data_IF_415767527204
#
_entry.id   IF_415767527204
#
_cell.length_a   1.000
_cell.length_b   1.000
_cell.length_c   1.000
_cell.angle_alpha   90.00
_cell.angle_beta   90.00
_cell.angle_gamma   90.00
#
_symmetry.space_group_name_H-M   'P 1'
#
loop_
_entity.id
_entity.type
_entity.pdbx_description
1 polymer ?
#
# COMPACT_ATOMS: atom_id res chain seq x y z
N UNK A 1 1.90 12.89 1.06
CA UNK A 1 2.73 12.40 -0.05
C UNK A 1 3.28 13.26 -0.66
N UNK A 2 2.77 14.27 -1.17
CA UNK A 2 3.51 15.26 -2.40
C UNK A 2 3.67 16.26 -1.82
N UNK A 3 3.04 16.62 -1.03
CA UNK A 3 4.20 18.08 0.48
C UNK A 3 5.79 16.93 0.63
N UNK A 4 6.01 15.99 1.33
CA UNK A 4 6.91 15.06 1.41
C UNK A 4 8.06 15.11 0.38
N UNK A 5 7.71 14.93 -0.69
CA UNK A 5 8.21 14.79 -2.16
C UNK A 5 9.12 15.92 -2.55
N UNK A 6 8.01 16.91 -2.75
CA UNK A 6 8.53 18.38 -2.77
C UNK A 6 9.81 18.67 -2.02
N UNK A 7 9.47 18.75 -0.77
CA UNK A 7 10.52 18.32 0.04
C UNK A 7 12.26 18.27 -0.07
N UNK A 8 11.80 16.47 -0.35
CA UNK A 8 13.13 16.02 -0.95
C UNK A 8 13.37 16.17 -2.39
N UNK A 9 12.08 16.93 -3.42
CA UNK A 9 12.97 17.04 -4.77
C UNK A 9 14.33 17.80 -5.13
N UNK A 10 14.72 16.90 -6.14
CA UNK A 10 16.19 17.92 -6.40
C UNK A 10 15.57 18.90 -6.75
N UNK A 11 16.88 20.04 -7.16
CA UNK A 11 16.67 20.78 -7.86
C UNK A 11 16.69 21.54 -8.75
N UNK A 12 17.24 19.96 -9.74
CA UNK A 12 17.53 20.12 -11.12
C UNK A 12 16.69 18.46 -12.23
N UNK A 13 16.40 18.77 -12.61
CA UNK A 13 15.16 18.01 -13.55
C UNK A 13 16.13 16.83 -13.96
N UNK A 14 17.20 16.51 -14.14
CA UNK A 14 18.12 15.12 -14.62
C UNK A 14 18.47 14.18 -13.34
N UNK A 15 17.84 15.46 -11.99
CA UNK A 15 18.35 14.37 -10.91
C UNK A 15 17.40 13.12 -10.02
N UNK A 16 17.48 12.26 -9.04
CA UNK A 16 16.77 11.32 -8.87
C UNK A 16 16.17 11.92 -7.56
N UNK A 17 14.84 11.87 -7.66
CA UNK A 17 14.51 11.61 -6.15
C UNK A 17 14.98 11.35 -5.46
N UNK A 18 14.81 9.76 -5.36
CA UNK A 18 15.48 8.94 -4.51
C UNK A 18 17.21 8.47 -5.04
N UNK A 19 17.96 9.01 -4.39
CA UNK A 19 19.85 8.73 -4.85
C UNK A 19 20.34 8.14 -3.54
N UNK A 20 21.49 7.90 -3.89
CA UNK A 20 22.64 7.02 -2.88
C UNK A 20 23.52 8.15 -3.63
N UNK A 21 24.25 9.19 -2.60
CA UNK A 21 25.45 9.96 -3.67
C UNK A 21 25.25 10.54 -4.93
N UNK A 22 24.36 10.94 -5.55
CA UNK A 22 23.57 11.23 -6.34
C UNK A 22 23.55 10.05 -7.77
N UNK A 23 23.78 8.98 -7.28
CA UNK A 23 23.04 7.96 -8.00
C UNK A 23 21.88 7.03 -7.97
N UNK A 24 21.37 6.82 -9.01
CA UNK A 24 19.68 6.09 -8.15
C UNK A 24 19.85 4.95 -7.49
N UNK A 25 18.93 4.83 -6.59
CA UNK A 25 19.07 3.69 -5.54
C UNK A 25 18.49 2.34 -6.58
N UNK A 26 19.20 1.16 -6.32
CA UNK A 26 18.79 0.39 -7.34
C UNK A 26 17.57 -0.72 -6.37
N UNK A 27 17.27 -1.27 -7.10
CA UNK A 27 15.74 -2.20 -6.56
C UNK A 27 16.47 -3.52 -5.46
N UNK A 28 17.77 -3.88 -6.07
CA UNK A 28 18.69 -4.40 -4.97
C UNK A 28 19.24 -4.09 -4.06
N UNK A 29 19.77 -2.80 -4.03
CA UNK A 29 20.46 -2.27 -2.72
C UNK A 29 19.39 -1.89 -1.83
N UNK A 30 18.46 -1.46 -2.17
CA UNK A 30 16.92 -0.98 -1.50
C UNK A 30 16.71 -2.73 -0.53
N UNK A 31 16.63 -3.42 -1.14
CA UNK A 31 15.78 -5.07 -0.49
C UNK A 31 16.87 -5.11 0.21
N UNK A 32 18.14 -5.40 0.14
CA UNK A 32 19.04 -5.39 1.24
C UNK A 32 19.49 -4.93 1.78
N UNK A 33 19.22 -3.84 2.02
CA UNK A 33 18.78 -2.66 3.22
C UNK A 33 18.03 -3.05 4.24
N UNK A 34 16.66 -3.43 3.74
CA UNK A 34 15.67 -3.76 4.25
C UNK A 34 16.03 -5.10 4.87
N UNK A 35 15.90 -6.21 3.95
CA UNK A 35 16.45 -7.45 4.89
C UNK A 35 17.38 -7.60 5.75
N UNK A 36 18.67 -6.27 5.93
CA UNK A 36 19.21 -5.99 6.93
C UNK A 36 18.63 -5.25 7.95
N UNK A 37 17.75 -4.42 8.01
CA UNK A 37 17.02 -3.80 8.64
C UNK A 37 16.05 -5.18 10.24
N UNK A 38 15.56 -5.84 8.60
CA UNK A 38 14.69 -6.43 9.07
C UNK A 38 15.20 -7.88 10.63
N UNK A 39 16.36 -8.12 10.13
CA UNK A 39 17.42 -9.39 10.30
C UNK A 39 18.01 -8.10 12.01
N UNK A 40 18.24 -6.89 11.84
CA UNK A 40 18.99 -6.31 13.29
C UNK A 40 17.86 -6.34 14.35
N UNK A 41 16.26 -6.06 13.62
CA UNK A 41 15.08 -6.15 14.12
C UNK A 41 15.20 -7.19 15.21
N UNK A 42 15.11 -8.80 14.11
CA UNK A 42 14.76 -9.72 15.12
C UNK A 42 12.96 -9.94 14.17
N UNK A 43 12.79 -8.69 13.23
CA UNK A 43 11.58 -9.37 12.60
C UNK A 43 11.23 -11.05 12.06
N UNK A 44 12.23 -11.63 11.99
CA UNK A 44 11.48 -12.67 11.81
C UNK A 44 11.70 -13.74 12.37
N UNK A 45 12.41 -13.96 13.81
CA UNK A 45 13.37 -14.94 14.33
C UNK A 45 11.76 -15.80 15.57
N UNK A 46 12.47 -16.89 14.72
CA UNK A 46 11.67 -17.99 15.14
C UNK A 46 10.40 -18.63 14.06
N UNK A 47 10.28 -17.32 13.01
CA UNK A 47 10.00 -17.64 11.79
C UNK A 47 9.98 -18.59 10.61
N UNK A 48 9.51 -19.87 11.03
CA UNK A 48 10.13 -20.95 10.09
C UNK A 48 9.35 -20.86 9.03
N UNK A 49 7.70 -20.53 8.72
CA UNK A 49 7.58 -20.38 7.29
C UNK A 49 7.09 -18.96 6.95
N UNK A 50 7.92 -19.60 5.17
CA UNK A 50 8.26 -18.42 4.72
C UNK A 50 6.69 -17.22 4.22
N UNK A 51 5.94 -17.64 4.57
CA UNK A 51 4.30 -17.11 4.20
C UNK A 51 4.71 -16.13 5.21
N UNK A 52 4.76 -16.14 6.45
CA UNK A 52 4.85 -15.15 7.58
C UNK A 52 6.36 -14.10 7.61
N UNK A 53 7.06 -14.15 6.98
CA UNK A 53 8.32 -13.66 7.08
C UNK A 53 8.17 -12.14 6.76
N UNK A 54 8.84 -11.37 7.35
CA UNK A 54 8.71 -9.62 6.93
C UNK A 54 9.52 -9.97 5.69
N UNK A 55 9.28 -9.05 4.60
CA UNK A 55 9.98 -8.90 3.51
C UNK A 55 9.65 -7.68 2.84
N UNK A 56 10.42 -7.05 1.91
CA UNK A 56 10.42 -5.64 1.25
C UNK A 56 8.88 -5.87 0.87
N UNK A 57 8.24 -6.72 0.36
CA UNK A 57 7.08 -6.98 -0.17
C UNK A 57 5.94 -6.32 0.86
N UNK A 58 6.01 -6.74 2.31
CA UNK A 58 5.32 -6.75 3.20
C UNK A 58 4.81 -5.27 3.51
N UNK A 59 5.41 -4.30 2.98
CA UNK A 59 5.09 -3.08 2.97
C UNK A 59 3.96 -2.39 2.25
N UNK A 60 3.75 -3.07 1.16
CA UNK A 60 2.97 -3.00 -0.12
C UNK A 60 1.65 -4.22 0.48
N UNK A 61 1.99 -4.66 0.98
CA UNK A 61 0.62 -5.87 1.73
C UNK A 61 -0.17 -4.71 2.59
N UNK A 62 0.87 -3.81 3.70
CA UNK A 62 0.48 -3.47 4.60
C UNK A 62 -0.30 -2.49 4.30
N UNK A 63 0.30 -1.43 3.25
CA UNK A 63 -0.61 -0.20 2.79
C UNK A 63 -1.80 -0.70 1.89
N UNK A 64 -1.87 -1.69 1.11
CA UNK A 64 -2.93 -2.13 0.97
C UNK A 64 -4.19 -2.77 1.71
N UNK A 65 -3.67 -3.28 2.85
CA UNK A 65 -4.66 -3.53 3.88
C UNK A 65 -5.08 -2.54 4.72
N UNK A 66 -4.57 -1.32 5.37
CA UNK A 66 -4.91 0.06 5.53
C UNK A 66 -5.95 0.40 5.04
N UNK A 67 -5.89 0.54 3.78
CA UNK A 67 -6.71 0.97 2.21
C UNK A 67 -8.03 0.22 2.84
N UNK A 68 -8.03 -1.10 2.33
CA UNK A 68 -9.20 -2.15 2.60
C UNK A 68 -9.81 -1.49 3.87
N UNK A 69 -8.82 -1.68 5.13
CA UNK A 69 -9.60 -1.46 6.07
C UNK A 69 -10.41 -0.38 6.53
N UNK A 70 -9.93 0.34 5.69
CA UNK A 70 -10.93 2.14 6.05
C UNK A 70 -12.25 2.38 4.49
N UNK A 71 -12.33 1.29 4.22
CA UNK A 71 -13.63 0.82 2.55
C UNK A 71 -13.24 1.90 1.78
N UNK A 72 -11.63 1.93 1.57
CA UNK A 72 -11.17 2.05 0.11
C UNK A 72 -11.51 1.44 -0.88
N UNK A 73 -12.14 1.70 -2.13
CA UNK A 73 -12.63 0.87 -2.98
C UNK A 73 -11.51 0.10 -3.83
N UNK A 74 -11.29 -1.39 -3.92
CA UNK A 74 -10.23 -2.50 -4.11
C UNK A 74 -9.82 -1.55 -5.54
N UNK A 75 -10.88 -1.69 -6.52
CA UNK A 75 -10.22 -0.70 -7.52
C UNK A 75 -8.91 0.61 -7.39
N UNK A 76 -10.06 1.26 -6.64
CA UNK A 76 -8.76 2.09 -6.29
C UNK A 76 -7.46 1.81 -5.56
N UNK A 77 -7.61 0.83 -4.97
CA UNK A 77 -6.38 0.31 -4.05
C UNK A 77 -5.60 0.18 -5.55
N UNK A 78 -5.84 -1.15 -6.25
CA UNK A 78 -5.03 -1.65 -7.68
C UNK A 78 -4.58 -0.81 -8.32
N UNK A 79 -5.28 0.63 -8.51
CA UNK A 79 -4.84 1.84 -8.83
C UNK A 79 -3.45 2.10 -8.64
N UNK A 80 -3.35 2.78 -7.32
CA UNK A 80 -2.63 2.94 -6.33
C UNK A 80 -1.60 2.43 -6.40
N UNK A 81 -1.58 1.03 -6.49
CA UNK A 81 -0.53 0.18 -5.99
C UNK A 81 -0.06 0.10 -7.92
N UNK A 82 -0.45 0.31 -8.84
CA UNK A 82 -0.08 -0.29 -10.03
C UNK A 82 -0.30 -2.00 -10.18
N UNK A 83 -1.21 -2.59 -9.48
CA UNK A 83 -1.56 -3.93 -10.28
C UNK A 83 -2.14 -3.82 -11.39
N UNK A 84 -1.46 -5.01 -12.28
CA UNK A 84 -1.74 -4.75 -13.54
C UNK A 84 -3.01 -5.42 -13.48
N UNK A 85 -3.42 -6.45 -12.65
CA UNK A 85 -4.56 -7.89 -12.21
C UNK A 85 -5.20 -7.34 -11.37
N UNK A 86 -6.69 -7.51 -11.17
CA UNK A 86 -7.61 -7.12 -10.32
C UNK A 86 -7.32 -8.29 -9.25
N UNK A 87 -7.63 -9.55 -9.60
CA UNK A 87 -7.28 -10.65 -8.85
C UNK A 87 -5.68 -10.51 -7.14
N UNK A 88 -5.09 -9.32 -7.88
CA UNK A 88 -3.88 -9.06 -6.80
C UNK A 88 -4.31 -8.56 -5.46
N UNK A 89 -5.28 -7.37 -6.00
CA UNK A 89 -6.36 -6.74 -5.00
C UNK A 89 -7.49 -7.61 -4.28
N UNK A 90 -8.07 -8.28 -5.15
CA UNK A 90 -9.02 -8.94 -4.63
C UNK A 90 -9.02 -9.98 -2.94
N UNK A 91 -7.81 -10.08 -2.94
CA UNK A 91 -7.18 -10.50 -1.43
C UNK A 91 -7.43 -9.88 0.00
N UNK A 92 -7.61 -8.56 -0.16
CA UNK A 92 -7.51 -7.64 0.76
C UNK A 92 -9.56 -7.32 0.75
N UNK A 93 -10.19 -8.49 -0.18
CA UNK A 93 -11.66 -7.75 -0.18
C UNK A 93 -12.09 -8.53 0.94
N UNK A 94 -11.98 -9.25 2.06
CA UNK A 94 -12.74 -9.94 3.17
C UNK A 94 -12.22 -8.98 4.09
N UNK A 95 -11.40 -7.57 4.25
CA UNK A 95 -10.46 -6.49 4.83
C UNK A 95 -11.75 -5.38 5.10
N UNK A 96 -12.66 -5.43 4.05
CA UNK A 96 -13.89 -4.20 3.87
C UNK A 96 -15.10 -5.36 3.90
N UNK A 97 -15.49 -5.60 5.26
CA UNK A 97 -16.71 -6.56 5.51
C UNK A 97 -18.09 -5.45 5.51
N UNK A 98 -18.25 -3.85 5.80
CA UNK A 98 -19.12 -2.91 6.06
C UNK A 98 -19.58 -2.49 4.58
N UNK A 99 -18.70 -2.70 3.64
CA UNK A 99 -18.74 -1.54 2.30
C UNK A 99 -20.07 -2.50 1.65
N UNK A 100 -20.07 -3.19 1.96
CA UNK A 100 -21.82 -3.91 1.10
C UNK A 100 -23.28 -3.13 1.67
N UNK A 101 -22.76 -3.35 3.59
CA UNK A 101 -24.08 -2.57 3.90
C UNK A 101 -24.08 -0.85 4.21
N UNK A 102 -22.49 -0.03 3.57
CA UNK A 102 -22.51 1.09 3.86
C UNK A 102 -23.25 1.72 2.38
N UNK A 103 -23.48 1.24 1.41
CA UNK A 103 -23.52 0.99 0.12
C UNK A 103 -25.44 0.79 0.13
N UNK A 104 -25.97 -0.20 0.92
CA UNK A 104 -27.08 -0.47 1.07
C UNK A 104 -27.84 1.00 1.98
N UNK A 105 -26.96 1.18 2.87
CA UNK A 105 -27.66 2.32 3.62
C UNK A 105 -27.95 3.50 2.52
N UNK A 106 -26.75 3.75 2.14
CA UNK A 106 -26.73 4.87 0.58
C UNK A 106 -28.04 5.53 0.19
N UNK A 107 -28.32 4.24 -0.47
CA UNK A 107 -29.26 3.92 -1.03
C UNK A 107 -30.82 3.85 -0.62
N UNK A 108 -30.62 3.52 0.51
CA UNK A 108 -31.86 3.87 1.42
C UNK A 108 -32.20 5.49 1.75
N UNK A 109 -31.17 5.89 1.97
CA UNK A 109 -31.40 7.86 2.61
C UNK A 109 -31.90 8.23 1.44
N UNK A 110 -30.76 7.99 -0.23
CA UNK A 110 -31.35 8.35 -1.25
C UNK A 110 -32.98 8.33 -1.30
N UNK A 111 -33.63 7.44 -0.99
CA UNK A 111 -34.89 7.04 -1.93
C UNK A 111 -35.72 7.25 -0.77
N UNK A 112 -35.33 7.65 0.31
CA UNK A 112 -35.95 8.84 1.59
C UNK A 112 -36.31 10.01 1.17
N UNK A 113 -34.97 10.73 0.70
CA UNK A 113 -35.05 11.93 0.29
C UNK A 113 -35.53 12.46 -0.97
N UNK A 114 -36.12 11.29 -2.05
CA UNK A 114 -37.36 11.85 -2.97
C UNK A 114 -38.53 11.15 -2.63
N UNK A 115 -38.79 11.04 -1.26
CA UNK A 115 -40.60 11.38 -0.93
C UNK A 115 -41.19 12.18 -0.38
N UNK A 116 -39.63 13.65 -0.50
CA UNK A 116 -40.34 14.31 -0.10
C UNK A 116 -40.77 15.80 -0.65
#
# INVERSE_FOLDING_TARGET
VKTMLERIAPQQPSEFIFSNKGKPITQGGLRYTFAKAVSILGLNDGITDRRYKVVFHTLRHTFCSWLASKNVPLYTIGTLVGHKNTRSTQRYAKLSPDAKWEALKLIEQTATDHKS
#
